data_IF_307193879337
#
_entry.id   IF_307193879337
#
_cell.length_a   1.000
_cell.length_b   1.000
_cell.length_c   1.000
_cell.angle_alpha   90.00
_cell.angle_beta   90.00
_cell.angle_gamma   90.00
#
_symmetry.space_group_name_H-M   'P 1'
#
loop_
_entity.id
_entity.type
_entity.pdbx_description
1 polymer ?
#
# COMPACT_ATOMS: atom_id res chain seq x y z
N UNK A 1 15.95 -28.74 -0.31
CA UNK A 1 16.76 -27.48 0.66
C UNK A 1 15.46 -27.51 1.73
N UNK A 2 15.83 -27.45 2.84
CA UNK A 2 15.06 -27.34 3.85
C UNK A 2 15.28 -25.54 4.17
N UNK A 3 13.53 -25.08 4.13
CA UNK A 3 13.60 -23.42 4.38
C UNK A 3 12.85 -23.16 5.57
N UNK A 4 13.01 -22.23 6.30
CA UNK A 4 12.13 -21.78 7.70
C UNK A 4 12.07 -20.36 7.77
N UNK A 5 10.93 -19.92 7.15
CA UNK A 5 10.21 -19.13 6.63
C UNK A 5 9.59 -18.67 8.40
N UNK A 6 9.85 -17.29 8.73
CA UNK A 6 9.67 -16.65 10.19
C UNK A 6 8.45 -15.07 9.57
N UNK A 7 7.15 -15.51 10.25
CA UNK A 7 6.56 -14.91 10.27
C UNK A 7 5.39 -15.37 9.14
N UNK A 8 4.30 -15.59 9.38
CA UNK A 8 2.56 -15.65 8.75
C UNK A 8 1.71 -14.59 8.44
N UNK A 9 2.24 -13.73 8.44
CA UNK A 9 1.95 -12.65 7.53
C UNK A 9 1.84 -12.89 6.28
N UNK A 10 0.68 -12.05 5.04
CA UNK A 10 1.09 -11.92 3.97
C UNK A 10 1.82 -12.45 3.25
N UNK A 11 2.81 -10.99 3.46
CA UNK A 11 4.78 -11.94 3.26
C UNK A 11 4.89 -12.83 3.00
N UNK A 12 5.23 -13.17 4.32
CA UNK A 12 5.84 -14.79 4.59
C UNK A 12 5.14 -15.76 4.28
N UNK A 13 4.12 -15.71 4.27
CA UNK A 13 2.88 -17.05 3.71
C UNK A 13 2.90 -17.23 1.93
N UNK A 14 3.03 -15.95 1.31
CA UNK A 14 3.01 -16.15 -0.26
C UNK A 14 4.37 -16.24 -0.32
N UNK A 15 5.59 -16.33 0.50
CA UNK A 15 6.72 -16.63 0.18
C UNK A 15 6.42 -17.84 0.22
N UNK A 16 6.37 -18.44 1.63
CA UNK A 16 6.15 -20.14 1.96
C UNK A 16 5.04 -21.11 1.30
N UNK A 17 4.20 -20.22 -0.05
CA UNK A 17 3.46 -20.69 -0.93
C UNK A 17 4.14 -20.89 -1.62
N UNK A 18 4.83 -19.85 -2.71
CA UNK A 18 5.63 -20.29 -3.80
C UNK A 18 6.81 -20.77 -3.80
N UNK A 19 7.55 -21.26 -2.11
CA UNK A 19 8.82 -21.65 -2.11
C UNK A 19 8.45 -23.37 -2.18
N UNK A 20 6.99 -23.82 -1.61
CA UNK A 20 6.53 -25.16 -1.64
C UNK A 20 6.63 -25.82 -3.05
N UNK A 21 5.67 -24.51 -3.72
CA UNK A 21 5.99 -24.62 -5.40
C UNK A 21 6.55 -25.49 -6.16
N UNK A 22 8.00 -24.66 -5.57
CA UNK A 22 9.23 -24.72 -6.42
C UNK A 22 9.82 -26.07 -5.50
N UNK A 23 9.45 -26.82 -4.55
CA UNK A 23 9.82 -28.32 -4.53
C UNK A 23 10.92 -28.02 -3.38
N UNK A 24 10.55 -26.62 -2.41
CA UNK A 24 11.37 -26.99 -1.10
C UNK A 24 10.80 -27.23 -0.26
N UNK A 25 11.70 -27.85 0.58
CA UNK A 25 10.84 -28.02 2.13
C UNK A 25 10.82 -26.68 2.89
N UNK A 26 9.66 -26.26 3.34
CA UNK A 26 8.85 -25.49 4.13
C UNK A 26 8.22 -25.57 5.17
N UNK A 27 8.85 -25.03 6.43
CA UNK A 27 8.53 -24.60 7.80
C UNK A 27 8.35 -22.70 8.26
N UNK A 28 6.88 -23.37 7.98
CA UNK A 28 6.23 -21.56 8.05
C UNK A 28 6.46 -21.63 10.32
N UNK A 29 6.88 -20.04 10.61
CA UNK A 29 6.56 -20.00 12.06
C UNK A 29 5.90 -18.99 12.27
N UNK A 30 5.04 -18.83 12.93
CA UNK A 30 4.52 -16.93 14.02
C UNK A 30 4.28 -17.71 15.02
N UNK A 31 3.66 -16.37 15.77
CA UNK A 31 3.26 -16.82 17.54
C UNK A 31 1.72 -17.15 17.30
N UNK A 32 0.99 -16.19 15.95
CA UNK A 32 -0.13 -16.67 16.00
C UNK A 32 -0.57 -17.57 14.63
N UNK A 33 -1.72 -17.66 14.66
CA UNK A 33 -2.58 -18.28 13.47
C UNK A 33 -2.69 -17.25 12.13
N UNK A 34 -2.33 -17.46 10.88
CA UNK A 34 -2.33 -16.79 9.85
C UNK A 34 -3.44 -15.84 9.87
N UNK A 35 -3.98 -14.49 9.77
CA UNK A 35 -5.63 -14.14 9.84
C UNK A 35 -5.90 -13.61 10.97
N UNK A 36 -4.93 -14.04 11.49
CA UNK A 36 -5.31 -13.55 13.35
C UNK A 36 -5.55 -11.98 13.50
N UNK A 37 -6.69 -11.56 14.48
CA UNK A 37 -7.05 -10.28 14.24
C UNK A 37 -5.32 -9.14 15.10
N UNK A 38 -4.47 -9.84 15.59
CA UNK A 38 -3.33 -9.29 16.43
C UNK A 38 -2.10 -9.33 14.71
N UNK A 39 -2.49 -9.87 14.33
CA UNK A 39 -1.30 -9.66 12.88
C UNK A 39 -1.53 -8.23 11.90
N UNK A 40 -0.57 -7.51 11.43
CA UNK A 40 -0.87 -6.39 10.40
C UNK A 40 -1.84 -7.00 9.79
N UNK A 41 -1.58 -8.08 8.85
CA UNK A 41 -2.38 -8.44 7.60
C UNK A 41 -4.08 -8.45 8.00
N UNK A 42 -4.05 -8.87 8.91
CA UNK A 42 -5.79 -8.40 9.58
C UNK A 42 -6.48 -7.28 9.15
N UNK A 43 -5.98 -6.14 9.67
CA UNK A 43 -6.60 -5.11 9.77
C UNK A 43 -5.75 -4.23 8.42
N UNK A 44 -5.29 -4.35 7.41
CA UNK A 44 -4.72 -4.02 6.00
C UNK A 44 -5.96 -3.61 5.29
N UNK A 45 -6.01 -2.21 4.82
CA UNK A 45 -7.14 -2.12 4.02
C UNK A 45 -7.18 -2.74 2.71
N UNK A 46 -6.67 -3.75 2.36
CA UNK A 46 -6.83 -4.58 1.08
C UNK A 46 -6.17 -4.57 -0.39
N UNK A 47 -5.87 -2.77 -0.13
CA UNK A 47 -5.85 -2.21 -1.46
C UNK A 47 -4.05 -2.83 -2.36
N UNK A 48 -4.48 -3.30 -3.27
CA UNK A 48 -3.68 -3.68 -4.37
C UNK A 48 -3.21 -2.92 -5.22
N UNK A 49 -2.31 -1.72 -4.65
CA UNK A 49 -2.25 -0.42 -5.52
C UNK A 49 -1.05 -0.73 -6.77
N UNK A 50 -1.24 -0.89 -7.66
CA UNK A 50 -0.10 -1.30 -8.97
C UNK A 50 0.77 0.59 -8.70
N UNK A 51 0.19 1.34 -8.58
CA UNK A 51 0.55 2.33 -8.72
C UNK A 51 1.06 2.82 -7.60
N UNK A 52 1.87 1.98 -6.41
CA UNK A 52 2.35 2.22 -4.99
C UNK A 52 3.75 2.63 -4.98
N UNK A 53 4.08 3.31 -6.59
CA UNK A 53 5.72 3.49 -7.07
C UNK A 53 5.99 4.36 -5.98
N UNK A 54 5.66 5.38 -5.25
CA UNK A 54 6.00 6.81 -4.62
C UNK A 54 6.15 5.85 -2.87
N UNK A 55 7.53 6.41 -2.59
CA UNK A 55 7.66 6.21 -0.61
C UNK A 55 7.39 6.80 0.17
N UNK A 56 7.19 6.86 1.14
CA UNK A 56 6.48 7.68 2.28
C UNK A 56 7.18 8.93 2.24
N UNK A 57 8.45 8.86 2.11
CA UNK A 57 8.84 10.19 1.80
C UNK A 57 9.55 10.90 1.03
N UNK A 58 8.92 11.71 0.75
CA UNK A 58 8.71 12.64 -0.75
C UNK A 58 9.15 14.18 -0.85
N UNK A 59 9.85 14.84 -1.52
CA UNK A 59 10.10 15.84 -1.62
C UNK A 59 8.93 17.28 -1.40
N UNK A 60 9.55 17.80 -0.38
CA UNK A 60 8.67 18.93 0.70
C UNK A 60 7.91 18.07 2.17
N UNK A 61 8.49 17.00 2.47
CA UNK A 61 8.14 16.48 3.26
C UNK A 61 7.94 17.34 4.69
N UNK A 62 9.43 17.67 4.80
CA UNK A 62 9.99 18.37 5.90
C UNK A 62 8.92 19.89 6.11
N UNK A 63 9.44 20.30 4.85
CA UNK A 63 8.27 21.42 4.85
C UNK A 63 6.65 21.87 5.71
N UNK A 64 6.09 19.88 5.14
CA UNK A 64 4.98 20.31 5.97
C UNK A 64 4.86 19.55 7.54
N UNK A 65 5.94 19.18 8.12
CA UNK A 65 6.20 18.81 9.63
C UNK A 65 5.32 19.68 10.36
N UNK A 66 6.01 20.79 10.74
CA UNK A 66 5.52 21.82 11.35
C UNK A 66 4.11 21.73 11.64
N UNK A 67 3.57 21.93 10.43
CA UNK A 67 1.84 21.98 10.28
C UNK A 67 1.31 20.55 10.98
N UNK A 68 2.31 19.37 10.64
CA UNK A 68 1.61 18.02 10.90
C UNK A 68 1.92 18.14 12.39
N UNK A 69 2.68 18.92 13.20
CA UNK A 69 2.47 18.73 14.81
C UNK A 69 1.40 19.44 15.35
N UNK A 70 1.16 20.85 14.56
CA UNK A 70 0.05 21.40 15.32
C UNK A 70 -1.26 21.19 15.16
N UNK A 71 -1.63 20.47 13.94
CA UNK A 71 -2.94 20.37 13.80
C UNK A 71 -3.31 18.72 14.04
N UNK A 72 -4.48 19.15 15.38
CA UNK A 72 -4.78 17.58 15.62
C UNK A 72 -5.71 17.13 15.40
N UNK A 73 -5.58 16.78 14.16
CA UNK A 73 -6.48 15.96 12.76
C UNK A 73 -5.31 15.21 12.18
N UNK A 74 -4.11 15.69 12.28
CA UNK A 74 -3.00 15.12 11.09
C UNK A 74 -2.56 13.34 11.74
N UNK A 75 -2.19 12.64 11.21
CA UNK A 75 -1.90 11.10 11.61
C UNK A 75 -0.52 11.18 12.62
N UNK A 76 0.38 12.73 12.37
CA UNK A 76 1.41 12.63 13.05
C UNK A 76 1.37 12.58 14.55
N UNK A 77 1.27 11.61 15.39
CA UNK A 77 1.95 11.68 16.74
C UNK A 77 3.28 11.69 16.81
N UNK A 78 3.81 13.07 18.11
CA UNK A 78 5.33 12.83 18.14
C UNK A 78 5.27 12.69 19.18
N UNK A 79 6.22 11.90 19.72
CA UNK A 79 6.33 11.06 21.75
C UNK A 79 8.00 12.01 21.82
N UNK A 80 7.60 13.37 21.90
CA UNK A 80 9.08 14.22 22.10
C UNK A 80 10.48 13.47 23.02
N UNK A 81 9.99 12.95 24.28
CA UNK A 81 11.10 12.19 25.03
C UNK A 81 11.84 11.12 24.04
N UNK A 82 11.13 10.45 23.34
CA UNK A 82 11.65 9.31 22.14
C UNK A 82 12.57 9.76 20.79
N UNK A 83 12.49 11.24 20.99
CA UNK A 83 13.02 11.92 19.29
C UNK A 83 14.08 11.84 18.94
N UNK A 84 15.07 11.84 20.48
CA UNK A 84 16.44 11.50 20.43
C UNK A 84 17.06 10.46 19.56
N UNK A 85 16.31 9.01 20.17
CA UNK A 85 16.09 7.71 19.58
C UNK A 85 16.15 7.51 18.30
N UNK A 86 14.84 8.32 17.71
CA UNK A 86 14.32 8.13 17.10
C UNK A 86 15.25 8.77 15.34
N UNK A 87 16.32 9.61 15.83
CA UNK A 87 17.09 10.64 14.95
C UNK A 87 18.11 9.66 14.01
N UNK A 88 18.36 8.87 14.34
CA UNK A 88 19.67 8.09 13.56
C UNK A 88 18.59 6.97 11.99
N UNK A 89 17.23 7.15 12.53
CA UNK A 89 16.12 6.57 11.22
C UNK A 89 15.74 7.31 11.08
N UNK A 90 15.30 8.11 11.62
CA UNK A 90 14.82 9.87 11.04
C UNK A 90 15.72 10.56 10.02
N UNK A 91 16.67 10.77 10.22
CA UNK A 91 17.85 11.58 9.00
C UNK A 91 17.91 10.79 7.54
N UNK A 92 18.06 9.75 7.43
CA UNK A 92 17.98 8.89 6.12
C UNK A 92 16.93 8.72 6.13
N UNK A 93 15.34 8.30 6.52
CA UNK A 93 14.52 8.60 6.03
C UNK A 93 13.61 9.83 4.91
N UNK A 94 13.81 11.29 5.75
CA UNK A 94 14.00 12.12 4.86
C UNK A 94 15.03 12.77 3.99
N UNK A 95 16.12 12.16 4.21
CA UNK A 95 16.90 12.04 3.09
C UNK A 95 16.99 11.19 1.91
N UNK A 96 16.20 10.18 2.22
CA UNK A 96 15.69 8.88 0.96
C UNK A 96 14.07 10.02 0.24
N UNK A 97 13.78 10.91 0.61
CA UNK A 97 13.15 11.72 0.25
C UNK A 97 13.32 12.38 -1.06
N UNK A 98 14.55 12.68 -1.19
CA UNK A 98 15.12 13.44 -1.84
C UNK A 98 15.17 13.64 -3.55
N UNK A 99 15.00 14.10 -4.48
CA UNK A 99 14.82 13.41 -5.56
C UNK A 99 15.97 12.56 -6.28
N UNK A 100 17.51 12.79 -6.15
CA UNK A 100 17.89 11.36 -6.28
C UNK A 100 17.70 10.69 -5.81
N UNK A 101 17.81 10.29 -4.57
CA UNK A 101 16.86 9.15 -3.97
C UNK A 101 15.47 9.04 -4.43
N UNK A 102 14.94 9.31 -5.34
CA UNK A 102 13.63 8.62 -6.37
C UNK A 102 14.28 8.34 -7.35
N UNK A 103 15.26 8.98 -7.98
CA UNK A 103 15.71 8.45 -9.16
C UNK A 103 15.63 6.60 -9.15
N UNK A 104 16.32 6.11 -8.04
CA UNK A 104 16.78 4.64 -7.45
C UNK A 104 15.60 4.23 -6.95
N UNK A 105 14.77 4.80 -5.81
CA UNK A 105 13.66 3.78 -5.40
C UNK A 105 12.26 3.78 -5.84
N UNK A 106 11.85 4.51 -7.10
CA UNK A 106 10.65 4.72 -7.61
C UNK A 106 11.02 3.47 -8.67
N UNK A 107 12.11 3.47 -9.33
CA UNK A 107 11.68 2.24 -9.99
C UNK A 107 11.87 0.80 -9.62
N UNK A 108 12.50 0.74 -8.50
CA UNK A 108 12.96 -0.73 -7.56
C UNK A 108 11.72 -0.77 -6.81
N UNK A 109 10.54 0.60 -6.81
CA UNK A 109 9.33 0.09 -5.75
C UNK A 109 8.43 -0.16 -7.24
N UNK A 110 8.47 0.16 -8.40
CA UNK A 110 7.59 -0.39 -9.35
C UNK A 110 7.84 -1.55 -10.05
N UNK A 111 9.27 -1.77 -9.81
CA UNK A 111 9.51 -3.33 -10.32
C UNK A 111 8.84 -4.70 -8.87
N UNK A 112 8.84 -4.17 -7.77
CA UNK A 112 7.70 -4.94 -6.68
C UNK A 112 6.23 -4.47 -6.90
N UNK A 113 5.47 -3.49 -7.41
CA UNK A 113 4.02 -3.26 -7.22
C UNK A 113 3.42 -3.22 -8.50
N UNK A 114 4.12 -3.02 -9.45
CA UNK A 114 3.52 -2.74 -11.15
C UNK A 114 2.23 -3.63 -11.56
N UNK A 115 2.70 -5.41 -10.96
CA UNK A 115 2.00 -6.53 -11.18
C UNK A 115 1.18 -7.42 -9.94
N UNK A 116 1.39 -6.35 -8.86
CA UNK A 116 0.55 -6.72 -7.48
C UNK A 116 -0.10 -7.84 -7.55
N UNK A 117 -1.49 -7.29 -8.46
CA UNK A 117 -2.86 -7.98 -8.70
C UNK A 117 -3.07 -9.18 -9.50
N UNK A 118 -1.70 -8.87 -10.53
CA UNK A 118 -1.30 -9.78 -11.14
C UNK A 118 -1.32 -10.96 -10.09
N UNK A 119 0.14 -10.87 -9.39
CA UNK A 119 0.89 -11.63 -8.52
C UNK A 119 -0.61 -12.24 -7.39
N UNK A 120 -1.19 -11.08 -7.12
CA UNK A 120 -2.45 -12.02 -5.83
C UNK A 120 -3.14 -12.59 -6.73
N UNK A 121 -3.65 -12.44 -8.12
CA UNK A 121 -4.62 -13.71 -8.23
C UNK A 121 -4.14 -14.80 -8.49
N UNK A 122 -2.88 -14.66 -9.46
CA UNK A 122 -2.27 -16.00 -9.63
C UNK A 122 -2.20 -17.23 -8.26
N UNK A 123 -1.99 -16.13 -6.72
CA UNK A 123 -1.27 -16.35 -5.65
C UNK A 123 -3.08 -17.37 -5.54
N UNK A 124 -4.26 -16.69 -5.29
CA UNK A 124 -5.63 -16.17 -4.88
C UNK A 124 -5.78 -17.73 -5.81
N UNK A 125 -6.12 -17.66 -7.21
CA UNK A 125 -6.35 -18.79 -7.75
C UNK A 125 -5.61 -20.27 -7.35
N UNK A 126 -4.13 -20.53 -6.94
CA UNK A 126 -3.81 -21.78 -6.71
C UNK A 126 -4.18 -22.26 -5.05
N UNK A 127 -4.59 -21.06 -4.52
CA UNK A 127 -5.30 -21.56 -3.18
C UNK A 127 -6.68 -21.89 -2.61
N UNK A 128 -7.27 -21.14 -3.80
CA UNK A 128 -8.94 -21.33 -3.39
C UNK A 128 -9.71 -20.01 -3.05
N UNK A 129 -8.44 -18.85 -2.92
CA UNK A 129 -9.02 -17.42 -2.47
C UNK A 129 -9.24 -16.22 -3.62
N UNK A 130 -9.75 -17.43 -4.40
CA UNK A 130 -10.09 -16.08 -5.78
C UNK A 130 -11.45 -15.27 -5.45
N UNK A 131 -12.52 -15.55 -4.50
CA UNK A 131 -13.82 -15.14 -4.17
C UNK A 131 -13.13 -13.73 -3.19
N UNK A 132 -12.38 -13.96 -2.79
CA UNK A 132 -11.46 -12.19 -2.29
C UNK A 132 -10.93 -11.36 -2.75
N UNK A 133 -10.72 -11.71 -3.99
CA UNK A 133 -10.48 -10.32 -4.84
C UNK A 133 -11.33 -9.71 -5.77
N UNK A 134 -11.16 -8.67 -5.48
CA UNK A 134 -11.97 -7.68 -6.42
C UNK A 134 -10.78 -6.74 -7.43
N UNK A 135 -11.01 -6.39 -8.29
CA UNK A 135 -10.78 -5.71 -9.79
C UNK A 135 -11.67 -4.35 -10.18
N UNK A 136 -10.66 -3.35 -9.63
CA UNK A 136 -11.60 -2.08 -10.28
C UNK A 136 -10.51 -0.41 -10.27
N UNK A 137 -11.14 0.67 -10.09
CA UNK A 137 -10.38 1.85 -10.08
C UNK A 137 -10.16 2.42 -8.20
N UNK A 138 -8.86 3.61 -7.99
CA UNK A 138 -8.49 3.75 -7.06
C UNK A 138 -8.43 5.03 -7.17
N UNK A 139 -9.35 5.87 -6.27
CA UNK A 139 -9.62 7.09 -5.86
C UNK A 139 -8.74 7.61 -5.30
N UNK A 140 -8.06 8.86 -5.15
CA UNK A 140 -7.62 10.09 -4.49
C UNK A 140 -8.36 11.14 -4.13
N UNK A 141 -9.21 11.26 -3.39
CA UNK A 141 -9.74 12.17 -2.94
C UNK A 141 -9.21 13.60 -2.22
N UNK A 142 -9.53 14.82 -2.97
CA UNK A 142 -9.10 16.05 -2.91
C UNK A 142 -10.17 17.15 -2.38
N UNK A 143 -10.11 18.24 -1.26
CA UNK A 143 -11.07 19.08 -0.67
C UNK A 143 -11.42 19.86 -2.30
N UNK A 144 -10.32 20.18 -2.86
CA UNK A 144 -10.46 20.99 -4.17
C UNK A 144 -9.24 21.52 -4.85
N UNK A 145 -9.26 22.25 -5.85
CA UNK A 145 -8.42 22.00 -7.16
C UNK A 145 -7.30 22.27 -6.48
N UNK A 146 -6.64 23.35 -5.27
CA UNK A 146 -5.93 24.29 -4.85
C UNK A 146 -4.87 22.52 -4.06
N UNK A 147 -5.64 21.93 -3.47
CA UNK A 147 -4.89 20.11 -2.70
C UNK A 147 -4.76 19.73 -4.11
N UNK A 148 -5.75 19.27 -4.97
CA UNK A 148 -5.12 18.14 -6.12
C UNK A 148 -3.87 18.91 -6.69
N UNK A 149 -3.57 20.45 -7.15
CA UNK A 149 -2.24 21.13 -7.92
C UNK A 149 -1.22 20.39 -7.26
N UNK A 150 -1.47 20.69 -5.54
CA UNK A 150 -0.17 20.64 -4.70
C UNK A 150 0.73 18.97 -4.55
N UNK A 151 -0.57 18.45 -5.21
CA UNK A 151 0.16 16.77 -5.11
C UNK A 151 0.10 16.46 -6.80
N UNK A 152 0.49 17.44 -7.42
CA UNK A 152 0.83 17.30 -9.19
C UNK A 152 2.10 16.40 -9.06
N UNK A 153 3.10 16.83 -8.32
CA UNK A 153 4.75 15.78 -8.61
C UNK A 153 4.63 14.42 -8.40
N UNK A 154 3.47 13.97 -7.56
CA UNK A 154 3.15 12.71 -7.50
C UNK A 154 2.38 12.09 -8.85
N UNK A 155 1.58 12.79 -9.05
CA UNK A 155 0.64 12.87 -10.64
C UNK A 155 1.98 12.46 -11.46
N UNK A 156 2.34 13.48 -11.54
CA UNK A 156 3.38 13.25 -12.68
C UNK A 156 3.93 12.15 -12.64
N UNK A 157 4.74 11.38 -11.62
CA UNK A 157 5.70 10.66 -11.07
C UNK A 157 5.23 9.27 -11.70
N UNK A 158 3.65 9.53 -11.03
CA UNK A 158 2.92 8.32 -11.51
C UNK A 158 2.56 7.70 -12.61
N UNK A 159 2.49 9.01 -13.26
CA UNK A 159 1.89 8.94 -15.39
C UNK A 159 3.21 8.16 -15.97
N UNK A 160 4.68 9.07 -15.37
CA UNK A 160 5.50 8.42 -16.08
C UNK A 160 6.34 7.11 -15.81
N UNK A 161 5.67 6.55 -14.96
CA UNK A 161 5.84 4.82 -15.01
C UNK A 161 4.64 4.15 -15.29
N UNK A 162 3.89 4.66 -16.30
CA UNK A 162 2.07 3.97 -17.03
C UNK A 162 1.17 3.88 -15.93
N UNK A 163 0.94 4.66 -14.94
CA UNK A 163 0.24 4.92 -13.62
C UNK A 163 -0.72 6.06 -13.81
N UNK A 164 -0.82 6.47 -15.44
CA UNK A 164 -2.03 8.24 -15.56
C UNK A 164 -3.09 8.07 -14.52
N UNK A 165 -3.58 9.33 -14.05
CA UNK A 165 -4.67 9.15 -13.67
C UNK A 165 -6.04 10.41 -14.56
N UNK A 166 -6.99 9.89 -14.30
CA UNK A 166 -8.31 10.59 -14.24
C UNK A 166 -8.83 11.76 -13.76
N UNK A 167 -8.79 12.99 -13.77
CA UNK A 167 -9.03 13.97 -12.95
C UNK A 167 -11.03 14.05 -12.96
N UNK A 168 -11.38 14.25 -12.12
CA UNK A 168 -13.31 14.32 -11.70
C UNK A 168 -13.28 15.29 -11.18
N UNK A 169 -14.38 15.93 -11.15
CA UNK A 169 -14.96 17.12 -10.91
C UNK A 169 -16.25 16.19 -9.46
N UNK A 170 -16.82 17.42 -9.26
CA UNK A 170 -17.50 17.22 -8.13
C UNK A 170 -18.87 15.96 -8.66
N UNK A 171 -19.63 16.63 -9.58
CA UNK A 171 -20.75 15.73 -10.25
C UNK A 171 -20.01 14.55 -10.36
N UNK A 172 -19.05 14.56 -11.23
CA UNK A 172 -18.43 13.09 -11.35
C UNK A 172 -18.47 12.15 -10.57
N UNK A 173 -17.63 12.22 -9.07
CA UNK A 173 -17.51 11.63 -7.98
C UNK A 173 -19.16 11.46 -7.37
N UNK A 174 -20.11 12.36 -7.81
CA UNK A 174 -21.51 11.79 -7.12
C UNK A 174 -22.13 10.78 -7.98
N UNK A 175 -22.02 10.60 -9.25
CA UNK A 175 -22.16 9.46 -10.25
C UNK A 175 -21.56 8.33 -9.63
N UNK A 176 -20.53 7.86 -9.69
CA UNK A 176 -19.67 7.19 -8.47
C UNK A 176 -20.04 6.93 -6.87
N UNK A 177 -20.14 7.68 -6.27
CA UNK A 177 -20.70 7.47 -5.29
C UNK A 177 -21.56 8.39 -4.71
N UNK A 178 -22.59 8.45 -4.69
CA UNK A 178 -23.60 9.59 -3.64
C UNK A 178 -23.60 10.17 -2.38
N UNK A 179 -22.70 9.07 -1.38
CA UNK A 179 -22.75 9.51 -0.28
C UNK A 179 -20.52 9.70 0.32
N UNK A 180 -20.54 10.10 -1.00
CA UNK A 180 -19.11 10.50 -0.50
C UNK A 180 -18.61 11.89 0.19
N UNK A 181 -18.29 12.19 0.83
CA UNK A 181 -18.50 13.35 2.08
C UNK A 181 -18.08 14.70 1.08
N UNK A 182 -18.99 15.94 1.37
CA UNK A 182 -19.40 17.27 0.85
C UNK A 182 -17.89 17.83 0.77
N UNK A 183 -17.02 17.40 1.71
CA UNK A 183 -15.83 18.08 1.61
C UNK A 183 -14.47 17.88 0.71
N UNK A 184 -15.33 16.53 -0.26
CA UNK A 184 -14.19 16.54 -1.23
C UNK A 184 -14.73 16.85 -2.41
N UNK A 185 -14.59 17.62 -3.37
CA UNK A 185 -14.92 18.05 -4.77
C UNK A 185 -13.61 17.93 -6.09
N UNK A 186 -12.41 16.96 -5.73
CA UNK A 186 -11.78 16.71 -7.12
C UNK A 186 -11.54 15.60 -6.67
N UNK A 187 -11.46 14.48 -7.59
CA UNK A 187 -10.34 13.19 -7.67
C UNK A 187 -9.51 12.68 -8.30
N UNK A 188 -9.04 12.29 -8.11
CA UNK A 188 -8.02 11.42 -9.47
C UNK A 188 -8.03 10.22 -9.06
N UNK A 189 -9.08 9.31 -9.94
CA UNK A 189 -8.71 8.08 -10.89
C UNK A 189 -7.70 7.21 -11.48
N UNK A 190 -6.95 6.23 -10.64
CA UNK A 190 -6.17 5.47 -11.30
C UNK A 190 -6.85 4.10 -11.47
N UNK A 191 -6.86 4.07 -12.96
CA UNK A 191 -7.50 2.74 -12.81
C UNK A 191 -6.32 1.11 -13.13
N UNK A 192 -7.31 -0.23 -13.01
CA UNK A 192 -6.64 -1.26 -12.94
C UNK A 192 -6.28 -1.40 -11.66
N UNK A 193 -6.38 -1.38 -10.83
CA UNK A 193 -6.20 -1.97 -9.46
C UNK A 193 -7.05 -2.55 -8.49
N UNK A 194 -7.12 -3.32 -7.55
CA UNK A 194 -7.20 -4.21 -6.97
C UNK A 194 -7.14 -3.86 -5.61
N UNK A 195 -8.52 -4.73 -5.05
CA UNK A 195 -8.36 -5.34 -3.17
C UNK A 195 -8.96 -6.39 -2.98
N UNK A 196 -8.60 -6.37 -1.67
CA UNK A 196 -8.94 -7.63 -0.84
C UNK A 196 -9.97 -7.26 0.15
N UNK A 197 -11.27 -7.87 -0.27
CA UNK A 197 -12.26 -7.87 0.16
C UNK A 197 -12.46 -8.40 1.57
N UNK A 198 -11.88 -9.06 2.38
CA UNK A 198 -11.30 -9.46 3.33
C UNK A 198 -10.14 -9.93 4.24
N UNK A 199 -9.17 -9.41 4.54
CA UNK A 199 -7.19 -9.65 4.15
C UNK A 199 -7.02 -10.44 5.28
N UNK A 200 -7.87 -10.87 6.59
CA UNK A 200 -8.15 -12.43 7.10
C UNK A 200 -8.19 -13.25 6.79
N UNK A 201 -9.23 -13.49 6.43
CA UNK A 201 -10.22 -14.40 5.45
C UNK A 201 -9.49 -14.92 4.42
N UNK A 202 -8.41 -14.23 3.76
CA UNK A 202 -7.80 -14.30 2.39
C UNK A 202 -6.32 -15.13 3.22
N UNK A 203 -5.80 -14.62 4.47
CA UNK A 203 -4.74 -15.34 4.70
C UNK A 203 -4.81 -16.85 5.38
N UNK A 204 -6.67 -17.06 6.01
CA UNK A 204 -6.82 -18.09 6.48
C UNK A 204 -6.83 -19.24 5.52
N UNK A 205 -7.23 -18.62 4.31
CA UNK A 205 -7.51 -19.77 3.05
C UNK A 205 -6.15 -19.90 2.51
N UNK A 206 -5.28 -19.21 1.84
CA UNK A 206 -4.16 -19.36 1.35
C UNK A 206 -3.35 -20.27 2.76
N UNK A 207 -3.58 -20.30 4.24
CA UNK A 207 -2.51 -20.74 4.77
C UNK A 207 -3.48 -22.55 4.99
N UNK A 208 -4.86 -22.70 5.05
CA UNK A 208 -5.35 -24.03 4.59
C UNK A 208 -4.48 -24.26 3.50
N UNK A 209 -4.36 -24.23 2.29
CA UNK A 209 -3.71 -24.78 1.18
C UNK A 209 -2.43 -24.62 1.46
N UNK A 210 -1.38 -24.21 2.48
CA UNK A 210 -0.44 -24.30 2.78
C UNK A 210 0.13 -25.99 3.80
N UNK A 211 -0.89 -25.92 4.37
CA UNK A 211 -1.14 -26.97 5.54
C UNK A 211 -1.14 -28.87 4.74
#
# INVERSE_FOLDING_TARGET
MKILVVGAGITGLAAAVNLRRNDFEVTLIDRVEPGSPTQASFGNAGLLAKSGVLPVSTPGLLQKIPKMIIDPNSPLFIRWKYLPKLLPWLIPFLRAGGRDSLDVIVPALDSLTNDTLEQHKKLAKSTGAESYICQGDFALMYPGEKAFRKDGFSHALKADFGFPSKKLGRAEILELDKYISPKYNVAAIFNDHGWITNPGSYLRTIFKSFK
#
